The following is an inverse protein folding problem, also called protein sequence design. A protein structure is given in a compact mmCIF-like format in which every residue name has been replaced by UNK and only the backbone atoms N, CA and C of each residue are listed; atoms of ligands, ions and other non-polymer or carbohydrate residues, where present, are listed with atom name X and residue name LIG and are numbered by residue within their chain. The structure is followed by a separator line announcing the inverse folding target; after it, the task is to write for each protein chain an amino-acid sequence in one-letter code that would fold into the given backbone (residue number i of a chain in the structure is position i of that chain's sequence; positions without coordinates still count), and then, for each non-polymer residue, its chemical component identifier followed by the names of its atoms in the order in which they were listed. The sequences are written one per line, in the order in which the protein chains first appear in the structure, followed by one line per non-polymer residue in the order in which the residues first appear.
data_IF_676924595956
#
_entry.id   IF_676924595956
#
_cell.length_a   1.000
_cell.length_b   1.000
_cell.length_c   1.000
_cell.angle_alpha   90.00
_cell.angle_beta   90.00
_cell.angle_gamma   90.00
#
_symmetry.space_group_name_H-M   'P 1'
#
loop_
_entity.id
_entity.type
_entity.pdbx_description
1 polymer ?
#
# COMPACT_ATOMS: atom_id res chain seq x y z
N UNK A 1 20.55 -2.41 6.27
CA UNK A 1 18.83 -2.94 5.31
C UNK A 1 17.95 -4.11 6.45
N UNK A 2 17.39 -2.87 6.64
CA UNK A 2 15.96 -3.24 7.78
C UNK A 2 15.34 -4.31 7.70
N UNK A 3 15.00 -5.52 8.51
CA UNK A 3 14.40 -6.64 8.69
C UNK A 3 13.20 -6.60 7.83
N UNK A 4 12.12 -5.09 8.52
CA UNK A 4 10.86 -4.54 8.19
C UNK A 4 10.78 -4.64 6.58
N UNK A 5 12.15 -4.04 5.83
CA UNK A 5 12.05 -3.82 4.44
C UNK A 5 11.92 -5.09 3.61
N UNK A 6 12.92 -5.82 4.16
CA UNK A 6 13.02 -7.35 3.70
C UNK A 6 11.85 -8.06 3.92
N UNK A 7 10.82 -7.94 5.01
CA UNK A 7 9.78 -8.61 4.91
C UNK A 7 8.63 -7.40 3.89
N UNK A 8 8.40 -6.71 3.67
CA UNK A 8 7.70 -6.50 2.67
C UNK A 8 7.88 -6.48 1.56
N UNK A 9 9.03 -6.64 0.85
CA UNK A 9 9.21 -7.36 0.04
C UNK A 9 8.94 -8.65 -0.52
N UNK A 10 9.10 -9.51 -0.05
CA UNK A 10 8.41 -11.25 0.59
C UNK A 10 7.37 -11.03 0.41
N UNK A 11 6.79 -10.31 1.38
CA UNK A 11 5.08 -9.71 1.38
C UNK A 11 4.61 -9.65 -0.43
N UNK A 12 4.95 -8.78 -0.62
CA UNK A 12 4.81 -8.76 -2.62
C UNK A 12 4.91 -9.24 -3.03
N UNK A 13 6.34 -10.54 -3.29
CA UNK A 13 6.43 -11.80 -4.06
C UNK A 13 5.32 -12.38 -4.06
N UNK A 14 5.36 -13.12 -2.57
CA UNK A 14 3.68 -13.74 -2.70
C UNK A 14 2.49 -13.33 -3.20
N UNK A 15 2.22 -12.47 -3.25
CA UNK A 15 1.28 -11.46 -3.74
C UNK A 15 1.13 -11.78 -5.05
N UNK A 16 2.31 -10.87 -5.69
CA UNK A 16 3.17 -11.32 -7.43
C UNK A 16 3.00 -12.70 -7.93
N UNK A 17 2.94 -13.62 -7.08
CA UNK A 17 2.48 -15.32 -7.23
C UNK A 17 1.45 -15.37 -7.74
N UNK A 18 0.52 -15.17 -6.19
CA UNK A 18 -0.84 -15.35 -6.60
C UNK A 18 -1.89 -15.08 -7.58
N UNK A 19 -1.19 -13.38 -7.87
CA UNK A 19 -1.66 -12.97 -9.01
C UNK A 19 -1.86 -13.81 -10.16
N UNK A 20 0.08 -14.06 -10.97
CA UNK A 20 0.07 -14.82 -11.65
C UNK A 20 -0.69 -16.36 -11.60
N UNK A 21 -0.58 -16.81 -10.58
CA UNK A 21 -1.46 -18.15 -10.56
C UNK A 21 -2.76 -17.91 -10.98
N UNK A 22 -3.59 -16.98 -10.49
CA UNK A 22 -4.61 -16.41 -10.57
C UNK A 22 -4.97 -16.12 -12.26
N UNK A 23 -4.33 -15.70 -13.01
CA UNK A 23 -4.45 -14.41 -13.90
C UNK A 23 -3.86 -15.60 -15.57
N UNK A 24 -2.91 -16.06 -15.09
CA UNK A 24 -2.13 -16.79 -15.97
C UNK A 24 -3.25 -18.13 -16.73
N UNK A 25 -2.99 -18.27 -18.04
CA UNK A 25 -4.17 -19.67 -18.46
C UNK A 25 -3.47 -20.84 -18.63
N UNK A 26 -2.31 -20.59 -18.47
CA UNK A 26 -1.15 -21.66 -18.88
C UNK A 26 -1.71 -22.65 -17.44
N UNK A 27 -2.16 -23.65 -17.11
CA UNK A 27 -2.38 -24.38 -15.97
C UNK A 27 -0.97 -24.84 -15.09
N UNK A 28 -0.43 -25.30 -15.65
CA UNK A 28 0.85 -25.85 -15.66
C UNK A 28 1.74 -24.73 -14.90
N UNK A 29 1.76 -23.61 -15.53
CA UNK A 29 2.88 -22.15 -14.68
C UNK A 29 1.86 -21.83 -13.46
N UNK A 30 0.37 -21.34 -13.28
CA UNK A 30 -0.26 -21.42 -12.63
C UNK A 30 0.30 -22.37 -11.45
N UNK A 31 0.05 -23.51 -11.41
CA UNK A 31 0.13 -24.54 -10.81
C UNK A 31 1.45 -24.43 -9.75
N UNK A 32 2.56 -23.89 -10.94
CA UNK A 32 4.14 -23.50 -10.33
C UNK A 32 4.00 -22.59 -9.95
N UNK A 33 3.41 -21.46 -9.98
CA UNK A 33 2.99 -20.19 -9.39
C UNK A 33 2.72 -20.13 -8.15
N UNK A 34 1.45 -21.05 -7.85
CA UNK A 34 0.42 -21.34 -6.41
C UNK A 34 2.06 -22.48 -5.60
N UNK A 35 2.36 -23.05 -5.80
CA UNK A 35 3.11 -23.90 -5.33
C UNK A 35 4.18 -23.16 -4.46
N UNK A 36 5.46 -22.53 -5.05
CA UNK A 36 6.00 -21.37 -4.85
C UNK A 36 5.56 -20.40 -4.00
N UNK A 37 4.42 -19.71 -4.12
CA UNK A 37 3.60 -19.05 -3.38
C UNK A 37 3.78 -19.73 -1.77
N UNK A 38 3.27 -20.62 -1.97
CA UNK A 38 2.28 -21.46 -0.87
C UNK A 38 3.93 -21.89 0.23
N UNK A 39 5.19 -22.05 -0.11
CA UNK A 39 6.63 -22.63 -0.56
C UNK A 39 7.12 -20.82 0.72
N UNK A 40 6.97 -20.21 -0.34
CA UNK A 40 7.30 -18.61 0.76
C UNK A 40 6.26 -18.08 1.95
N UNK A 41 5.54 -18.62 1.87
CA UNK A 41 4.13 -18.37 3.09
C UNK A 41 4.62 -19.17 4.21
N UNK A 42 4.83 -20.82 4.28
CA UNK A 42 5.48 -21.32 5.16
C UNK A 42 6.78 -21.18 5.37
N UNK A 43 7.51 -20.49 4.69
CA UNK A 43 9.15 -20.29 5.24
C UNK A 43 8.79 -19.41 5.73
N UNK A 44 8.14 -18.18 5.39
CA UNK A 44 8.95 -17.17 6.12
C UNK A 44 7.33 -16.50 7.40
N UNK A 45 6.17 -17.34 7.29
CA UNK A 45 5.67 -17.53 7.88
C UNK A 45 4.30 -15.93 7.81
N UNK A 46 4.33 -15.62 6.69
CA UNK A 46 3.61 -14.98 5.53
C UNK A 46 2.15 -15.48 5.85
N UNK A 47 1.44 -14.96 6.28
CA UNK A 47 -0.14 -14.91 6.22
C UNK A 47 -1.44 -14.54 5.08
N UNK A 48 -1.93 -15.27 4.89
CA UNK A 48 -2.36 -14.55 3.57
C UNK A 48 -3.32 -13.45 4.13
N UNK A 49 -3.38 -13.24 5.24
CA UNK A 49 -4.22 -11.68 5.37
C UNK A 49 -2.90 -10.83 5.21
N UNK A 50 -1.26 -11.00 5.90
CA UNK A 50 -0.33 -9.74 5.26
C UNK A 50 0.01 -9.81 3.70
N UNK A 51 -0.60 -10.55 3.05
CA UNK A 51 -0.42 -10.75 1.49
C UNK A 51 -1.62 -9.69 1.03
N UNK A 52 -2.87 -9.92 1.75
CA UNK A 52 -4.07 -9.20 1.49
C UNK A 52 -3.81 -7.22 1.91
N UNK A 53 -3.50 -7.42 3.29
CA UNK A 53 -3.37 -5.92 3.99
C UNK A 53 -1.99 -4.98 2.76
N UNK A 54 -0.99 -6.29 2.58
CA UNK A 54 0.40 -5.65 1.15
C UNK A 54 -0.79 -5.11 0.11
N UNK A 55 -1.85 -5.04 -0.18
CA UNK A 55 -2.80 -4.97 -1.31
C UNK A 55 -2.74 -3.23 -1.32
N UNK A 56 -2.75 -2.88 0.09
CA UNK A 56 -3.00 -1.45 0.57
C UNK A 56 -2.01 -0.60 0.30
N UNK A 57 -1.78 -0.36 -0.54
CA UNK A 57 -0.63 0.65 -1.00
C UNK A 57 -1.10 1.80 -0.66
N UNK A 58 -0.79 2.30 0.59
CA UNK A 58 -0.60 4.02 0.89
C UNK A 58 0.14 4.45 -0.13
N UNK A 59 -0.47 5.31 -1.21
CA UNK A 59 0.25 5.52 -2.07
C UNK A 59 0.39 7.37 -0.93
N UNK A 60 1.82 7.44 -0.80
CA UNK A 60 2.00 8.86 -0.84
C UNK A 60 1.27 9.76 -2.01
N UNK A 61 0.46 10.76 -2.29
CA UNK A 61 0.17 11.71 -2.55
C UNK A 61 1.68 11.61 -3.32
N UNK A 62 1.80 12.29 -4.40
CA UNK A 62 3.09 12.95 -4.43
C UNK A 62 3.16 14.14 -4.36
N UNK A 63 1.76 14.73 -4.36
CA UNK A 63 2.08 16.20 -3.89
C UNK A 63 0.96 16.20 -1.95
N UNK A 64 1.17 15.42 -1.71
CA UNK A 64 0.68 16.22 -0.34
C UNK A 64 2.33 16.22 0.04
N UNK A 65 2.24 17.62 0.94
CA UNK A 65 3.65 18.35 1.19
C UNK A 65 3.58 17.03 3.00
N UNK A 66 4.10 16.13 2.61
CA UNK A 66 4.17 15.17 3.99
C UNK A 66 5.99 16.06 4.56
N UNK A 67 5.57 16.60 5.63
CA UNK A 67 6.98 17.32 6.81
C UNK A 67 7.55 18.72 5.84
N UNK A 68 6.55 19.61 5.19
CA UNK A 68 6.72 20.67 4.59
C UNK A 68 5.66 22.19 4.68
N UNK A 69 5.21 22.34 5.55
CA UNK A 69 4.37 23.88 6.04
C UNK A 69 4.39 24.50 4.93
N UNK A 70 5.78 25.04 4.54
CA UNK A 70 6.03 26.17 3.35
C UNK A 70 5.45 25.36 1.98
N UNK A 71 5.05 24.24 1.52
CA UNK A 71 4.84 24.08 0.41
C UNK A 71 3.37 23.63 -0.10
N UNK A 72 2.45 23.67 1.58
CA UNK A 72 1.37 23.92 1.01
C UNK A 72 0.62 24.38 -0.19
N UNK A 73 0.49 24.34 -1.36
CA UNK A 73 -0.23 24.87 -2.38
C UNK A 73 -1.72 25.80 -1.63
N UNK A 74 -2.40 27.10 -2.55
CA UNK A 74 -3.08 27.15 -1.93
C UNK A 74 -4.52 27.27 -2.23
N UNK A 75 -4.51 26.20 -3.12
CA UNK A 75 -5.50 25.26 -3.42
C UNK A 75 -6.19 24.42 -2.53
N UNK A 76 -5.20 23.75 -2.15
CA UNK A 76 -5.18 22.72 -1.21
C UNK A 76 -6.10 23.43 0.26
N UNK A 77 -4.92 24.77 0.63
CA UNK A 77 -5.72 25.35 1.33
C UNK A 77 -7.67 25.93 1.34
N UNK A 78 -7.64 26.77 -0.26
CA UNK A 78 -8.89 26.72 -0.09
C UNK A 78 -9.89 25.69 -0.25
N UNK A 79 -9.46 24.61 -0.42
CA UNK A 79 -10.85 23.15 -0.77
C UNK A 79 -10.54 22.63 0.64
N UNK A 80 -9.78 22.87 1.61
CA UNK A 80 -9.94 22.24 3.01
C UNK A 80 -10.82 23.11 3.85
N UNK A 81 -11.11 24.52 3.59
CA UNK A 81 -11.93 25.32 4.10
C UNK A 81 -13.56 24.99 3.52
N UNK A 82 -13.43 24.80 2.05
CA UNK A 82 -14.93 24.51 1.42
C UNK A 82 -15.37 23.51 2.02
N UNK A 83 -14.99 22.27 2.39
CA UNK A 83 -15.39 20.98 2.73
C UNK A 83 -15.20 21.32 4.13
N UNK A 84 -14.61 22.35 5.03
CA UNK A 84 -14.67 22.40 6.68
C UNK A 84 -16.08 23.08 6.73
N UNK A 85 -16.18 23.91 6.32
CA UNK A 85 -17.65 24.92 5.58
C UNK A 85 -18.91 23.69 5.24
N UNK A 86 -18.81 22.74 4.25
CA UNK A 86 -19.82 22.22 3.88
C UNK A 86 -20.36 20.77 5.29
N UNK A 87 -19.13 20.60 5.63
CA UNK A 87 -19.57 19.88 6.85
C UNK A 87 -19.92 20.38 8.32
N UNK A 88 -19.73 21.69 8.31
CA UNK A 88 -19.84 22.22 9.61
C UNK A 88 -18.59 22.20 10.45
N UNK A 89 -17.17 21.81 10.22
CA UNK A 89 -15.98 21.15 11.22
C UNK A 89 -15.27 22.29 10.90
N UNK A 90 -13.74 22.38 11.72
CA UNK A 90 -12.98 23.56 11.60
C UNK A 90 -11.56 22.29 11.21
N UNK A 91 -10.66 23.22 10.51
CA UNK A 91 -9.54 22.54 9.70
C UNK A 91 -8.70 22.25 10.96
N UNK A 92 -8.04 21.10 11.56
CA UNK A 92 -6.91 21.15 12.09
C UNK A 92 -5.43 21.27 11.36
N UNK A 93 -5.14 22.47 11.59
CA UNK A 93 -3.63 22.51 11.14
C UNK A 93 -2.14 22.80 12.04
N UNK A 94 -1.39 21.64 12.54
CA UNK A 94 -0.21 21.81 13.40
C UNK A 94 0.93 22.17 12.44
N UNK A 95 1.30 22.82 13.08
CA UNK A 95 2.97 23.41 12.98
C UNK A 95 3.46 22.63 14.01
N UNK A 96 4.53 22.23 13.56
CA UNK A 96 5.68 21.78 14.10
C UNK A 96 6.84 21.86 13.39
#
# INVERSE_FOLDING_TARGET
MSDSQRQARLVKLVRKLLELARSNSNAHEAGLALSRAQKLMAKYGITELEASISSIQQAPTQGAPSQSWKKIPEWMTRLTWAVADAFGCRPYVSSS
#
